data_IF_315509454375
#
_entry.id   IF_315509454375
#
_cell.length_a   1.000
_cell.length_b   1.000
_cell.length_c   1.000
_cell.angle_alpha   90.00
_cell.angle_beta   90.00
_cell.angle_gamma   90.00
#
_symmetry.space_group_name_H-M   'P 1'
#
loop_
_entity.id
_entity.type
_entity.pdbx_description
1 polymer ?
#
# COMPACT_ATOMS: atom_id res chain seq x y z
N UNK A 1 -6.55 -3.00 -5.42
CA UNK A 1 -6.28 -2.90 -4.34
C UNK A 1 -7.57 -2.19 -2.75
N UNK A 2 -8.57 -2.17 -3.45
CA UNK A 2 -9.16 -1.03 -2.22
C UNK A 2 -9.38 -1.59 -0.90
N UNK A 3 -9.63 -2.80 -0.64
CA UNK A 3 -9.32 -2.86 0.88
C UNK A 3 -8.35 -2.58 1.91
N UNK A 4 -7.02 -2.62 0.90
CA UNK A 4 -5.58 -2.52 1.76
C UNK A 4 -5.93 -0.33 1.56
N UNK A 5 -6.03 -0.17 1.01
CA UNK A 5 -6.29 1.20 0.75
C UNK A 5 -7.21 1.99 2.01
N UNK A 6 -8.46 1.07 1.60
CA UNK A 6 -9.37 1.47 2.62
C UNK A 6 -9.37 1.80 4.53
N UNK A 7 -8.42 0.35 4.48
CA UNK A 7 -7.55 -0.01 5.31
C UNK A 7 -7.02 1.47 6.23
N UNK A 8 -5.66 1.24 5.18
CA UNK A 8 -4.66 2.59 5.67
C UNK A 8 -5.58 3.77 5.59
N UNK A 9 -6.93 4.52 4.96
CA UNK A 9 -7.82 5.30 5.27
C UNK A 9 -8.42 5.59 7.22
N UNK A 10 -8.75 4.40 7.13
CA UNK A 10 -9.08 3.95 7.84
C UNK A 10 -8.07 4.04 9.48
N UNK A 11 -7.20 4.51 9.45
CA UNK A 11 -5.88 4.15 10.30
C UNK A 11 -4.87 5.58 10.00
N UNK A 12 -5.55 6.50 9.35
CA UNK A 12 -5.16 8.11 9.01
C UNK A 12 -3.72 7.59 8.40
N UNK A 13 -3.86 6.99 6.91
CA UNK A 13 -2.54 6.34 6.60
C UNK A 13 -3.38 7.16 4.99
N UNK A 14 -2.73 7.52 3.94
CA UNK A 14 -3.02 7.49 2.60
C UNK A 14 -1.48 6.79 1.89
N UNK A 15 -1.99 6.18 0.92
CA UNK A 15 -1.25 5.40 -0.36
C UNK A 15 -0.44 6.78 -0.69
N UNK A 16 0.79 6.72 -1.53
CA UNK A 16 1.72 7.78 -1.85
C UNK A 16 2.35 7.73 -2.71
N UNK A 17 1.99 6.91 -3.96
CA UNK A 17 2.69 6.64 -5.28
C UNK A 17 1.92 7.38 -6.01
N UNK A 18 3.23 6.75 -7.20
CA UNK A 18 2.70 7.49 -9.18
C UNK A 18 1.77 6.57 -9.14
N UNK A 19 0.73 6.79 -10.00
CA UNK A 19 -0.64 6.25 -10.74
C UNK A 19 0.36 4.96 -11.53
N UNK A 20 -0.53 3.92 -11.77
CA UNK A 20 -0.17 2.81 -12.08
C UNK A 20 0.98 2.02 -11.08
N UNK A 21 1.55 2.59 -10.27
CA UNK A 21 2.52 1.69 -9.25
C UNK A 21 1.58 0.54 -8.52
N UNK A 22 0.45 0.95 -7.61
CA UNK A 22 -0.35 0.17 -6.72
C UNK A 22 -0.67 -1.50 -7.41
N UNK A 23 -1.13 -1.12 -9.25
CA UNK A 23 -1.23 -2.17 -9.68
C UNK A 23 -0.07 -2.69 -10.41
N UNK A 24 1.10 -2.24 -10.75
CA UNK A 24 2.31 -2.71 -10.94
C UNK A 24 2.73 -3.93 -9.47
N UNK A 25 2.65 -2.91 -8.44
CA UNK A 25 2.70 -4.10 -6.68
C UNK A 25 1.61 -5.15 -6.42
N UNK A 26 0.96 -5.01 -6.94
CA UNK A 26 -0.42 -6.00 -6.70
C UNK A 26 0.17 -7.55 -7.62
N UNK A 27 0.15 -7.10 -9.05
CA UNK A 27 1.22 -8.38 -9.97
C UNK A 27 2.49 -8.65 -9.44
N UNK A 28 3.20 -7.75 -9.03
CA UNK A 28 4.77 -8.49 -7.93
C UNK A 28 4.09 -9.12 -7.04
N UNK A 29 3.23 -8.86 -6.15
CA UNK A 29 2.64 -9.82 -5.09
C UNK A 29 2.57 -11.03 -5.60
N UNK A 30 1.84 -11.36 -6.55
CA UNK A 30 1.32 -12.79 -7.37
C UNK A 30 2.63 -13.13 -7.79
N UNK A 31 2.97 -12.42 -9.29
CA UNK A 31 3.95 -13.21 -9.37
C UNK A 31 5.77 -13.53 -8.65
N UNK A 32 5.85 -12.98 -7.73
CA UNK A 32 6.94 -12.96 -6.78
C UNK A 32 6.29 -13.53 -5.58
N UNK A 33 5.10 -14.03 -5.50
CA UNK A 33 4.84 -14.62 -3.96
C UNK A 33 5.26 -14.00 -3.13
N UNK A 34 5.05 -12.67 -2.62
CA UNK A 34 5.62 -12.25 -1.60
C UNK A 34 5.39 -12.57 -0.36
N UNK A 35 5.75 -12.70 0.61
CA UNK A 35 5.41 -12.66 1.59
C UNK A 35 4.80 -11.86 2.53
N UNK A 36 3.86 -11.50 3.87
CA UNK A 36 3.08 -10.77 3.89
C UNK A 36 4.17 -9.05 4.52
N UNK A 37 5.47 -9.56 5.04
CA UNK A 37 6.75 -8.69 5.43
C UNK A 37 6.90 -8.29 4.13
N UNK A 38 7.52 -8.34 3.31
CA UNK A 38 7.51 -7.78 2.21
C UNK A 38 6.38 -6.75 1.83
N UNK A 39 5.38 -7.31 1.48
CA UNK A 39 4.25 -6.08 1.34
C UNK A 39 4.00 -5.41 2.63
N UNK A 40 4.06 -5.77 3.79
CA UNK A 40 4.27 -4.67 5.10
C UNK A 40 5.13 -3.35 4.99
N UNK A 41 6.85 -4.09 4.31
CA UNK A 41 7.77 -3.40 3.62
C UNK A 41 7.40 -2.09 2.97
N UNK A 42 6.65 -2.43 1.96
CA UNK A 42 6.10 -2.05 0.70
C UNK A 42 5.34 -0.84 1.04
N UNK A 43 4.53 -1.12 2.05
CA UNK A 43 3.15 -0.27 2.51
C UNK A 43 3.91 0.74 3.44
N UNK A 44 4.69 0.57 4.57
CA UNK A 44 5.68 1.29 4.91
C UNK A 44 6.57 2.75 4.36
N UNK A 45 7.10 2.51 3.39
CA UNK A 45 7.24 3.18 2.39
C UNK A 45 6.50 3.75 1.59
N UNK A 46 5.45 3.60 0.98
CA UNK A 46 4.61 3.66 0.20
C UNK A 46 3.13 4.43 0.50
N UNK A 47 3.26 4.71 1.96
CA UNK A 47 2.00 5.38 2.62
C UNK A 47 2.39 6.98 3.22
N UNK A 48 1.81 8.10 3.23
CA UNK A 48 1.53 8.90 4.21
C UNK A 48 0.98 8.98 5.78
N UNK A 49 0.88 9.03 6.50
CA UNK A 49 0.25 9.67 7.47
C UNK A 49 -0.61 11.15 7.37
N UNK A 50 -2.02 11.23 7.48
CA UNK A 50 -2.75 12.18 7.08
C UNK A 50 -2.70 13.20 8.07
N UNK A 51 -3.00 14.11 8.29
CA UNK A 51 -2.87 15.39 9.11
C UNK A 51 -3.93 15.08 9.95
N UNK A 52 -4.07 15.15 11.08
CA UNK A 52 -4.95 15.06 12.09
C UNK A 52 -5.93 16.13 11.96
N UNK A 53 -7.07 16.08 11.75
CA UNK A 53 -8.35 17.22 11.90
C UNK A 53 -8.32 17.36 13.43
#
# INVERSE_FOLDING_TARGET
MIAADVFLQLNGYSIAVLDGEVEHFAVSIIMKRLKLDAIAEWFKKNTKKLPKR
#
